data_IF_282088437666
#
_entry.id   IF_282088437666
#
_cell.length_a   1.000
_cell.length_b   1.000
_cell.length_c   1.000
_cell.angle_alpha   90.00
_cell.angle_beta   90.00
_cell.angle_gamma   90.00
#
_symmetry.space_group_name_H-M   'P 1'
#
loop_
_entity.id
_entity.type
_entity.pdbx_description
1 polymer ?
#
# COMPACT_ATOMS: atom_id res chain seq x y z
N UNK A 1 -6.15 -27.88 0.34
CA UNK A 1 -5.45 -26.08 0.88
C UNK A 1 -5.89 -25.53 -0.49
N UNK A 2 -7.07 -24.12 -0.08
CA UNK A 2 -7.47 -23.70 -1.32
C UNK A 2 -7.11 -22.82 -2.15
N UNK A 3 -6.53 -22.48 -3.16
CA UNK A 3 -5.99 -21.02 -3.53
C UNK A 3 -7.31 -19.90 -3.10
N UNK A 4 -6.91 -18.66 -3.15
CA UNK A 4 -7.99 -17.37 -2.67
C UNK A 4 -7.48 -16.42 -3.38
N UNK A 5 -8.09 -15.37 -3.83
CA UNK A 5 -7.55 -13.64 -4.11
C UNK A 5 -8.01 -13.02 -3.64
N UNK A 6 -7.47 -11.96 -3.30
CA UNK A 6 -8.26 -10.49 -2.51
C UNK A 6 -8.17 -9.58 -3.50
N UNK A 7 -8.88 -7.95 -3.34
CA UNK A 7 -8.22 -7.08 -4.20
C UNK A 7 -9.51 -6.02 -3.28
N UNK A 8 -8.66 -5.20 -2.49
CA UNK A 8 -9.29 -4.19 -1.62
C UNK A 8 -8.25 -2.95 -1.93
N UNK A 9 -9.76 -1.77 -2.58
CA UNK A 9 -8.78 -0.53 -3.10
C UNK A 9 -9.86 0.55 -2.02
N UNK A 10 -9.38 1.85 -1.67
CA UNK A 10 -9.76 3.36 -1.49
C UNK A 10 -9.15 4.24 -2.32
N UNK A 11 -10.20 4.78 -2.71
CA UNK A 11 -10.47 6.18 -3.31
C UNK A 11 -10.71 7.12 -2.83
N UNK A 12 -9.87 8.52 -2.72
CA UNK A 12 -10.19 10.07 -1.73
C UNK A 12 -9.96 10.87 -3.05
N UNK A 13 -11.37 11.63 -2.79
CA UNK A 13 -10.98 13.01 -3.77
C UNK A 13 -11.26 14.02 -3.12
N UNK A 14 -10.21 14.79 -2.69
CA UNK A 14 -10.82 16.26 -1.26
C UNK A 14 -10.52 17.55 -2.89
N UNK A 15 -11.76 18.21 -2.35
CA UNK A 15 -12.11 19.43 -3.07
C UNK A 15 -12.33 20.28 -2.39
N UNK A 16 -10.76 21.86 -2.09
CA UNK A 16 -11.09 22.75 -1.60
C UNK A 16 -11.31 24.09 -2.29
N UNK A 17 -12.37 24.47 -2.29
CA UNK A 17 -12.75 25.95 -2.28
C UNK A 17 -11.85 27.06 -1.39
N UNK A 18 -11.10 27.95 -2.21
CA UNK A 18 -10.60 28.95 -0.86
C UNK A 18 -10.78 30.55 -2.28
N UNK A 19 -10.68 31.35 -1.43
CA UNK A 19 -11.41 32.95 -2.45
C UNK A 19 -9.68 33.26 -3.14
N UNK A 20 -9.84 32.87 -4.59
CA UNK A 20 -8.78 32.40 -5.37
C UNK A 20 -8.10 31.46 -4.92
N UNK A 21 -8.40 30.60 -4.55
CA UNK A 21 -7.60 29.15 -4.33
C UNK A 21 -8.43 27.98 -4.69
N UNK A 22 -7.94 27.12 -5.96
CA UNK A 22 -8.62 25.34 -5.67
C UNK A 22 -7.47 24.87 -5.53
N UNK A 23 -7.24 23.93 -4.65
CA UNK A 23 -6.46 22.53 -4.46
C UNK A 23 -7.82 21.49 -4.63
N UNK A 24 -6.93 20.28 -5.13
CA UNK A 24 -7.64 18.99 -5.55
C UNK A 24 -6.63 18.11 -4.94
N UNK A 25 -6.82 17.13 -4.05
CA UNK A 25 -6.33 16.13 -3.77
C UNK A 25 -6.86 14.78 -3.88
N UNK A 26 -6.45 13.78 -5.32
CA UNK A 26 -7.23 12.68 -5.55
C UNK A 26 -6.08 11.54 -4.84
N UNK A 27 -6.28 10.17 -4.04
CA UNK A 27 -5.64 9.74 -3.63
C UNK A 27 -6.27 8.25 -3.96
N UNK A 28 -5.45 7.37 -4.52
CA UNK A 28 -6.00 6.29 -4.97
C UNK A 28 -5.15 4.98 -4.36
N UNK A 29 -5.39 4.12 -3.87
CA UNK A 29 -4.74 3.48 -2.95
C UNK A 29 -5.43 1.78 -3.38
N UNK A 30 -4.54 0.87 -3.72
CA UNK A 30 -5.08 -0.89 -3.75
C UNK A 30 -4.63 -1.51 -3.64
N UNK A 31 -4.95 -2.24 -2.69
CA UNK A 31 -4.00 -3.56 -2.36
C UNK A 31 -4.67 -4.75 -3.01
N UNK A 32 -3.57 -5.51 -3.21
CA UNK A 32 -4.27 -6.97 -3.86
C UNK A 32 -2.95 -8.34 -2.84
N UNK A 33 -3.94 -9.05 -2.60
CA UNK A 33 -3.25 -10.57 -2.68
C UNK A 33 -3.86 -12.00 -3.22
N UNK A 34 -3.16 -12.75 -2.33
CA UNK A 34 -2.74 -14.52 -3.02
C UNK A 34 -2.87 -15.13 -1.70
N UNK A 35 -3.51 -15.78 -1.65
CA UNK A 35 -3.35 -17.54 -0.38
C UNK A 35 -3.28 -18.48 -1.34
N UNK A 36 -1.71 -18.95 -0.86
CA UNK A 36 -1.49 -20.27 -1.21
C UNK A 36 -0.86 -21.57 -0.40
N UNK A 37 -1.38 -22.26 -0.22
CA UNK A 37 -1.38 -23.27 0.66
C UNK A 37 -1.13 -22.28 2.11
N UNK A 38 0.37 -22.43 3.00
CA UNK A 38 0.35 -21.59 4.53
C UNK A 38 0.69 -20.13 3.73
N UNK A 39 0.99 -19.95 2.28
CA UNK A 39 1.56 -18.64 2.30
C UNK A 39 0.73 -17.60 1.52
N UNK A 40 0.52 -16.66 2.35
CA UNK A 40 -0.44 -15.51 1.69
C UNK A 40 0.68 -14.04 1.50
N UNK A 41 0.20 -14.06 -0.11
CA UNK A 41 1.18 -12.86 -0.65
C UNK A 41 0.61 -11.64 -1.09
N UNK A 42 0.91 -10.69 -0.87
CA UNK A 42 0.55 -8.94 -0.45
C UNK A 42 1.51 -8.33 -1.62
N UNK A 43 0.74 -7.35 -2.46
CA UNK A 43 0.91 -5.93 -2.98
C UNK A 43 0.12 -5.40 -2.47
N UNK A 44 0.81 -3.85 -2.45
CA UNK A 44 0.44 -2.50 -2.34
C UNK A 44 0.86 -1.78 -3.36
N UNK A 45 -0.62 -0.78 -3.77
CA UNK A 45 0.37 0.17 -4.69
C UNK A 45 -0.53 1.23 -4.74
N UNK A 46 0.08 2.47 -4.18
CA UNK A 46 -0.98 3.95 -3.89
C UNK A 46 -0.61 4.97 -5.07
N UNK A 47 -1.39 5.69 -5.93
CA UNK A 47 -1.20 6.64 -6.42
C UNK A 47 -1.82 8.07 -5.97
N UNK A 48 -1.32 9.76 -5.90
CA UNK A 48 -1.25 10.12 -5.69
C UNK A 48 -1.30 11.46 -7.02
N UNK A 49 -2.22 12.27 -6.61
CA UNK A 49 -2.42 13.29 -7.68
C UNK A 49 -2.98 14.84 -6.91
N UNK A 50 -1.86 15.75 -6.77
CA UNK A 50 -2.28 16.78 -6.19
C UNK A 50 -2.44 17.99 -7.52
N UNK A 51 -3.43 18.68 -7.51
CA UNK A 51 -3.77 20.15 -8.21
C UNK A 51 -3.40 21.15 -7.46
N UNK A 52 -2.76 22.33 -7.29
CA UNK A 52 -2.93 23.53 -6.43
C UNK A 52 -2.79 24.66 -7.30
N UNK A 53 -2.83 25.51 -7.19
CA UNK A 53 -2.63 27.21 -7.85
C UNK A 53 -3.92 28.08 -8.46
N UNK A 54 -4.53 29.05 -8.55
CA UNK A 54 -5.02 29.94 -9.14
C UNK A 54 -5.43 29.19 -10.27
N UNK A 55 -7.07 29.30 -10.55
CA UNK A 55 -7.97 28.62 -11.72
C UNK A 55 -7.05 27.40 -12.61
N UNK A 56 -6.64 26.52 -11.76
CA UNK A 56 -6.80 24.88 -12.08
C UNK A 56 -5.29 24.97 -13.20
N UNK A 57 -4.26 26.41 -13.15
CA UNK A 57 -2.52 26.22 -13.88
C UNK A 57 -1.80 26.03 -12.84
N UNK A 58 -1.91 25.66 -11.50
CA UNK A 58 -1.16 24.99 -11.11
C UNK A 58 -0.38 23.79 -10.83
N UNK A 59 0.71 23.54 -9.91
CA UNK A 59 1.56 23.07 -9.92
C UNK A 59 0.83 21.65 -10.24
N UNK A 60 0.89 20.54 -10.76
CA UNK A 60 0.87 19.23 -10.52
C UNK A 60 1.74 18.44 -10.25
N UNK A 61 1.26 17.49 -9.49
CA UNK A 61 2.48 16.26 -9.02
C UNK A 61 1.45 15.35 -8.81
N UNK A 62 2.18 14.60 -9.95
CA UNK A 62 1.94 13.13 -9.68
C UNK A 62 2.65 12.08 -9.71
N UNK A 63 2.79 11.15 -8.67
CA UNK A 63 3.21 10.08 -7.90
C UNK A 63 2.79 8.70 -7.67
N UNK A 64 3.65 7.72 -8.24
CA UNK A 64 3.15 6.25 -8.22
C UNK A 64 4.37 5.97 -7.90
N UNK A 65 3.93 5.04 -6.76
CA UNK A 65 4.93 4.76 -5.82
C UNK A 65 4.13 2.55 -5.63
N UNK A 66 5.07 1.66 -5.93
CA UNK A 66 4.73 0.59 -4.81
C UNK A 66 5.53 0.50 -3.92
N UNK A 67 4.05 0.52 -2.86
CA UNK A 67 4.64 0.89 -1.40
C UNK A 67 5.57 -0.61 -0.70
N UNK A 68 4.76 -2.13 -1.22
CA UNK A 68 5.56 -2.85 -0.73
C UNK A 68 4.93 -4.15 -1.37
N UNK A 69 5.97 -5.12 -1.30
CA UNK A 69 5.42 -6.62 -2.28
C UNK A 69 5.63 -7.28 -1.50
N UNK A 70 5.07 -8.54 -0.47
CA UNK A 70 5.48 -9.02 0.60
C UNK A 70 4.89 -10.57 0.36
N UNK A 71 5.86 -11.43 1.10
CA UNK A 71 4.79 -13.17 1.18
C UNK A 71 5.15 -13.46 2.74
N UNK A 72 4.23 -13.99 3.15
CA UNK A 72 4.27 -14.10 4.62
C UNK A 72 3.58 -15.82 5.35
N UNK A 73 4.31 -16.95 5.79
CA UNK A 73 3.52 -17.90 6.65
C UNK A 73 3.56 -17.56 7.84
N UNK A 74 2.44 -18.42 8.60
CA UNK A 74 3.07 -18.66 10.35
C UNK A 74 3.68 -19.78 10.32
N UNK A 75 4.13 -20.06 11.35
CA UNK A 75 5.70 -20.99 11.81
C UNK A 75 4.71 -21.43 13.70
N UNK A 76 4.05 -22.02 13.54
CA UNK A 76 3.03 -22.06 14.62
C UNK A 76 3.64 -22.84 15.97
N UNK A 77 4.72 -23.68 15.42
CA UNK A 77 5.90 -24.22 16.70
C UNK A 77 6.61 -23.44 17.29
N UNK A 78 6.70 -21.99 16.51
CA UNK A 78 8.00 -21.18 16.80
C UNK A 78 6.77 -19.60 17.24
N UNK A 79 5.44 -19.82 17.34
CA UNK A 79 4.73 -18.93 17.28
C UNK A 79 5.23 -17.43 16.60
N UNK A 80 5.97 -17.84 15.43
CA UNK A 80 6.39 -16.89 14.44
C UNK A 80 5.86 -16.87 13.36
N UNK A 81 5.99 -15.74 12.81
CA UNK A 81 5.31 -15.01 11.03
C UNK A 81 7.15 -15.34 10.74
N UNK A 82 7.05 -15.96 9.48
CA UNK A 82 8.18 -15.63 8.18
C UNK A 82 7.67 -14.67 7.29
N UNK A 83 8.48 -14.04 6.90
CA UNK A 83 8.04 -12.86 5.72
C UNK A 83 9.49 -13.01 5.03
N UNK A 84 8.76 -12.87 3.39
CA UNK A 84 9.71 -12.58 2.35
C UNK A 84 9.47 -11.72 1.42
N UNK A 85 10.28 -10.82 1.11
CA UNK A 85 9.75 -9.84 0.17
C UNK A 85 9.84 -7.95 0.98
N UNK A 86 9.53 -7.75 0.74
CA UNK A 86 9.55 -5.57 0.71
C UNK A 86 8.56 -5.62 1.75
N UNK A 87 8.99 -5.35 3.33
CA UNK A 87 8.62 -4.79 4.74
C UNK A 87 8.78 -3.90 4.90
N UNK A 88 7.93 -2.75 5.30
CA UNK A 88 8.48 -1.48 5.88
C UNK A 88 8.20 -1.84 7.27
N UNK A 89 9.84 -1.85 7.84
CA UNK A 89 9.96 -1.96 9.30
C UNK A 89 11.32 -0.97 9.99
N UNK A 90 11.72 -0.09 8.62
CA UNK A 90 13.20 0.90 8.20
C UNK A 90 13.95 -0.57 9.10
N UNK A 91 14.94 -1.14 8.18
CA UNK A 91 14.72 -1.35 6.67
C UNK A 91 14.87 -2.29 6.82
N UNK A 92 14.81 -2.85 5.01
CA UNK A 92 14.67 -4.09 4.15
C UNK A 92 14.84 -5.13 4.90
N UNK A 93 14.26 -6.64 5.13
CA UNK A 93 14.61 -7.58 5.81
C UNK A 93 14.16 -8.87 5.01
N UNK A 94 15.43 -9.44 3.93
CA UNK A 94 15.17 -10.36 3.20
C UNK A 94 14.04 -11.79 3.71
N UNK A 95 14.71 -11.97 4.83
CA UNK A 95 13.86 -12.87 5.64
C UNK A 95 13.86 -12.52 7.33
N UNK A 96 12.94 -12.25 7.92
CA UNK A 96 12.46 -11.73 9.05
C UNK A 96 11.07 -12.97 10.02
N UNK A 97 12.23 -12.72 11.11
CA UNK A 97 11.31 -13.72 12.50
C UNK A 97 10.87 -13.14 13.44
N UNK A 98 9.68 -12.56 13.32
CA UNK A 98 8.90 -12.12 14.13
C UNK A 98 8.14 -12.63 14.95
N UNK A 99 8.54 -13.02 16.67
CA UNK A 99 7.89 -14.21 17.43
C UNK A 99 7.09 -12.85 18.35
N UNK A 100 5.81 -13.28 18.81
CA UNK A 100 5.03 -12.01 19.61
C UNK A 100 5.17 -12.79 20.87
N UNK A 101 5.70 -11.97 21.60
CA UNK A 101 6.31 -12.52 23.32
C UNK A 101 5.08 -12.24 23.62
#
# INVERSE_FOLDING_TARGET
MGLGLILDYTISDNHLIRKNEETRNQLYAFECGANFAQWRLRANYQYENKLAGEDGRGSKKRNLDWDQVYAFRDIASLSAKLFAGEISLNQTCLIACVSKA
#
